data_IF_306901154158
#
_entry.id   IF_306901154158
#
_cell.length_a   1.000
_cell.length_b   1.000
_cell.length_c   1.000
_cell.angle_alpha   90.00
_cell.angle_beta   90.00
_cell.angle_gamma   90.00
#
_symmetry.space_group_name_H-M   'P 1'
#
loop_
_entity.id
_entity.type
_entity.pdbx_description
1 polymer ?
#
# COMPACT_ATOMS: atom_id res chain seq x y z
N UNK A 1 7.48 -4.04 18.67
CA UNK A 1 8.07 -4.60 17.24
C UNK A 1 8.92 -5.94 17.83
N UNK A 2 9.96 -5.60 18.75
CA UNK A 2 10.07 -6.66 19.56
C UNK A 2 9.17 -7.33 20.38
N UNK A 3 8.18 -6.46 21.34
CA UNK A 3 7.47 -7.15 22.49
C UNK A 3 6.71 -8.32 21.53
N UNK A 4 6.15 -7.72 20.16
CA UNK A 4 5.34 -8.83 19.29
C UNK A 4 5.86 -9.37 18.55
N UNK A 5 7.62 -9.80 18.88
CA UNK A 5 8.12 -11.43 17.98
C UNK A 5 8.09 -10.39 16.14
N UNK A 6 8.06 -9.23 16.11
CA UNK A 6 8.27 -9.54 14.92
C UNK A 6 9.40 -9.05 14.04
N UNK A 7 10.26 -9.72 13.41
CA UNK A 7 11.32 -9.10 13.00
C UNK A 7 11.42 -8.18 12.26
N UNK A 8 12.86 -7.26 12.72
CA UNK A 8 13.04 -5.40 11.80
C UNK A 8 14.60 -5.70 11.19
N UNK A 9 14.26 -5.05 10.11
CA UNK A 9 15.22 -4.12 9.53
C UNK A 9 15.15 -2.97 9.57
N UNK A 10 16.13 -2.10 9.98
CA UNK A 10 16.12 -0.56 9.91
C UNK A 10 16.96 0.49 9.71
N UNK A 11 16.89 1.24 9.13
CA UNK A 11 17.97 2.31 8.82
C UNK A 11 17.44 3.48 9.61
N UNK A 12 18.73 3.56 10.33
CA UNK A 12 18.82 5.07 11.34
C UNK A 12 18.01 6.24 10.34
N UNK A 13 17.76 7.21 11.16
CA UNK A 13 17.45 8.55 9.97
C UNK A 13 17.44 9.35 10.85
N UNK A 14 17.93 10.83 10.15
CA UNK A 14 17.83 11.90 11.21
C UNK A 14 17.09 12.61 11.25
N UNK A 15 16.11 12.67 10.76
CA UNK A 15 14.30 13.43 11.50
C UNK A 15 13.49 11.80 12.24
N UNK A 16 12.74 12.41 13.07
CA UNK A 16 12.36 11.81 14.56
C UNK A 16 10.99 10.95 13.44
N UNK A 17 10.88 9.68 13.83
CA UNK A 17 9.74 8.80 13.45
C UNK A 17 8.26 9.93 14.16
N UNK A 18 7.90 9.99 13.67
CA UNK A 18 6.56 10.93 13.19
C UNK A 18 5.40 9.69 14.55
N UNK A 19 4.75 10.96 15.54
CA UNK A 19 3.70 10.39 16.24
C UNK A 19 2.16 10.73 15.97
N UNK A 20 1.38 9.54 15.65
CA UNK A 20 -0.02 9.89 15.18
C UNK A 20 -0.64 9.93 16.63
N UNK A 21 -1.58 10.46 16.70
CA UNK A 21 -2.84 10.99 17.47
C UNK A 21 -4.01 10.25 17.30
N UNK A 22 -4.72 9.23 18.10
CA UNK A 22 -5.65 8.88 18.15
C UNK A 22 -6.55 9.11 19.47
N UNK A 23 -7.97 9.82 19.32
CA UNK A 23 -8.44 10.13 20.30
C UNK A 23 -9.89 9.42 20.13
N UNK A 24 -10.37 8.70 21.08
CA UNK A 24 -11.62 8.02 21.47
C UNK A 24 -11.91 9.10 22.37
N UNK A 25 -13.40 9.22 21.92
CA UNK A 25 -14.48 10.26 22.77
C UNK A 25 -15.42 9.43 23.56
N UNK A 26 -15.10 8.72 24.88
CA UNK A 26 -16.19 8.16 25.46
C UNK A 26 -17.34 8.08 25.57
N UNK A 27 -17.94 9.36 25.76
CA UNK A 27 -19.03 10.01 25.68
C UNK A 27 -20.07 10.20 24.96
N UNK A 28 -20.16 10.08 23.14
CA UNK A 28 -20.20 9.63 21.98
C UNK A 28 -19.78 8.44 21.25
N UNK A 29 -18.66 7.83 21.75
CA UNK A 29 -17.98 6.61 21.15
C UNK A 29 -17.15 6.85 19.91
N UNK A 30 -17.20 8.13 19.69
CA UNK A 30 -16.70 8.74 18.13
C UNK A 30 -14.93 8.71 18.36
N UNK A 31 -14.28 8.26 17.08
CA UNK A 31 -13.25 8.44 16.75
C UNK A 31 -12.32 9.66 16.10
N UNK A 32 -11.18 10.13 16.23
CA UNK A 32 -10.66 11.07 15.43
C UNK A 32 -9.36 10.93 15.77
N UNK A 33 -8.18 10.83 14.45
CA UNK A 33 -7.76 10.74 13.85
C UNK A 33 -6.83 12.01 13.40
N UNK A 34 -5.82 12.03 14.07
CA UNK A 34 -4.72 12.97 13.51
C UNK A 34 -3.51 12.52 12.71
N UNK A 35 -3.23 12.54 12.07
CA UNK A 35 -2.09 12.12 10.78
C UNK A 35 -1.37 12.94 10.23
N UNK A 36 0.12 12.96 11.39
CA UNK A 36 1.35 14.03 10.53
C UNK A 36 1.86 13.60 9.57
N UNK A 37 2.49 14.17 8.64
CA UNK A 37 3.26 13.59 7.44
C UNK A 37 4.07 12.66 8.13
N UNK A 38 4.98 11.73 7.32
CA UNK A 38 6.02 10.63 7.70
C UNK A 38 7.53 11.63 8.16
N UNK A 39 8.36 11.59 8.77
CA UNK A 39 10.06 11.61 8.81
C UNK A 39 9.84 12.36 7.64
N UNK A 40 11.12 12.90 6.88
CA UNK A 40 11.47 13.48 6.00
C UNK A 40 13.09 12.12 5.47
N UNK A 41 13.41 11.84 4.50
CA UNK A 41 13.94 10.82 4.13
C UNK A 41 14.98 11.67 3.22
N UNK A 42 16.66 11.76 3.56
CA UNK A 42 17.47 12.06 2.41
C UNK A 42 18.28 10.85 1.56
N UNK A 43 18.74 11.65 0.43
CA UNK A 43 19.11 10.85 -0.33
C UNK A 43 19.78 9.21 0.27
N UNK A 44 20.84 9.54 0.74
CA UNK A 44 21.72 8.55 1.47
C UNK A 44 20.38 7.19 2.76
N UNK A 45 19.79 7.75 3.27
CA UNK A 45 18.77 7.27 4.18
C UNK A 45 18.10 6.08 3.04
N UNK A 46 17.20 6.48 2.02
CA UNK A 46 16.68 5.51 0.83
C UNK A 46 17.46 4.75 0.12
N UNK A 47 18.76 5.40 -0.20
CA UNK A 47 20.05 4.56 -0.71
C UNK A 47 19.88 3.14 0.24
N UNK A 48 20.20 3.48 1.66
CA UNK A 48 20.71 2.22 2.34
C UNK A 48 18.92 1.53 2.47
N UNK A 49 17.80 1.68 2.66
CA UNK A 49 16.91 1.31 2.59
C UNK A 49 16.38 0.52 1.20
N UNK A 50 17.47 1.36 -0.07
CA UNK A 50 17.15 0.09 -1.47
C UNK A 50 18.24 -0.80 -1.30
N UNK A 51 19.10 -0.35 -0.81
CA UNK A 51 20.11 -1.98 -0.30
C UNK A 51 19.70 -3.05 0.18
N UNK A 52 18.75 -2.67 1.47
CA UNK A 52 18.84 -3.48 2.17
C UNK A 52 17.02 -4.60 1.33
N UNK A 53 16.46 -3.96 0.78
CA UNK A 53 15.42 -4.27 -0.08
C UNK A 53 15.93 -5.61 -1.36
N UNK A 54 17.30 -4.74 -1.70
CA UNK A 54 17.49 -5.81 -2.49
C UNK A 54 19.12 -6.81 -2.54
N UNK A 55 18.68 -6.97 -1.37
CA UNK A 55 19.36 -8.19 -0.06
C UNK A 55 18.18 -9.16 -0.07
N UNK A 56 17.17 -9.20 -1.03
CA UNK A 56 15.45 -10.05 -0.24
C UNK A 56 15.79 -11.39 -1.74
N UNK A 57 15.81 -12.47 -1.00
CA UNK A 57 15.37 -13.83 -2.03
C UNK A 57 15.03 -12.86 -3.20
N UNK A 58 15.34 -13.90 -4.16
CA UNK A 58 14.50 -14.08 -5.33
C UNK A 58 13.58 -14.76 -4.98
N UNK A 59 12.12 -15.00 -5.53
CA UNK A 59 11.01 -15.49 -5.04
C UNK A 59 9.98 -14.89 -4.15
N UNK A 60 11.04 -14.31 -3.14
CA UNK A 60 10.17 -13.71 -1.77
C UNK A 60 9.41 -12.32 -2.30
N UNK A 61 8.41 -11.96 -1.44
CA UNK A 61 7.52 -11.02 -1.30
C UNK A 61 7.94 -9.68 -0.33
N UNK A 62 7.57 -8.61 -1.71
CA UNK A 62 8.19 -7.34 -0.64
C UNK A 62 6.65 -6.69 -0.54
N UNK A 63 6.27 -6.13 0.67
CA UNK A 63 5.20 -5.18 0.18
C UNK A 63 5.78 -3.97 1.15
N UNK A 64 5.02 -3.10 -0.17
CA UNK A 64 5.72 -1.63 -0.34
C UNK A 64 4.12 -0.99 0.25
N UNK A 65 3.98 -0.62 1.65
CA UNK A 65 2.73 0.02 2.02
C UNK A 65 3.13 1.43 2.63
N UNK A 66 1.84 2.32 2.41
CA UNK A 66 1.85 3.43 2.91
C UNK A 66 2.40 5.10 2.09
N UNK A 67 1.91 5.94 2.21
CA UNK A 67 2.49 7.36 2.05
C UNK A 67 3.87 7.44 1.38
N UNK A 68 4.25 8.04 0.39
CA UNK A 68 5.48 8.48 0.59
C UNK A 68 6.37 9.41 1.54
N UNK A 69 6.99 9.28 2.00
CA UNK A 69 7.50 10.16 3.18
C UNK A 69 8.21 11.68 2.10
N UNK A 70 7.90 12.61 2.99
CA UNK A 70 8.74 13.72 2.38
C UNK A 70 10.26 13.40 2.08
N UNK A 71 10.75 14.59 0.84
CA UNK A 71 12.67 13.98 0.39
C UNK A 71 12.56 12.91 -0.39
N UNK A 72 11.67 11.83 -0.61
CA UNK A 72 11.35 10.62 -1.63
C UNK A 72 11.19 11.07 -3.12
N UNK A 73 11.40 11.65 -4.23
CA UNK A 73 11.09 11.49 -5.20
C UNK A 73 10.09 10.18 -5.70
N UNK A 74 8.96 10.72 -6.54
CA UNK A 74 8.04 9.54 -6.85
C UNK A 74 9.04 8.43 -7.81
N UNK A 75 10.03 9.07 -8.49
CA UNK A 75 10.75 8.11 -9.43
C UNK A 75 11.41 7.41 -8.66
N UNK A 76 12.31 7.48 -7.25
CA UNK A 76 12.95 6.75 -6.36
C UNK A 76 12.30 5.34 -6.42
N UNK A 77 10.80 5.33 -6.17
CA UNK A 77 9.79 4.34 -5.30
C UNK A 77 9.85 3.44 -6.86
N UNK A 78 9.79 4.05 -8.22
CA UNK A 78 9.75 3.09 -8.95
C UNK A 78 11.16 2.65 -9.72
N UNK A 79 12.18 3.45 -9.20
CA UNK A 79 13.58 2.41 -9.50
C UNK A 79 13.38 1.47 -8.58
N UNK A 80 13.12 1.63 -7.62
CA UNK A 80 13.09 0.58 -6.28
C UNK A 80 12.37 -0.69 -6.79
N UNK A 81 10.85 -0.34 -7.41
CA UNK A 81 10.47 -1.20 -7.69
C UNK A 81 10.60 -2.19 -8.98
N UNK A 82 11.56 -1.33 -9.97
CA UNK A 82 11.89 -2.03 -10.53
C UNK A 82 12.68 -3.06 -10.76
N UNK A 83 13.85 -2.14 -10.06
CA UNK A 83 15.22 -3.09 -9.42
C UNK A 83 14.66 -4.35 -8.49
N UNK A 84 13.89 -4.44 -7.66
CA UNK A 84 13.12 -5.46 -6.66
C UNK A 84 13.07 -6.55 -8.12
N UNK A 85 11.75 -6.22 -8.71
CA UNK A 85 11.16 -7.08 -9.59
C UNK A 85 12.24 -7.70 -10.48
N UNK A 86 13.57 -6.80 -11.23
CA UNK A 86 14.74 -7.17 -11.66
C UNK A 86 15.09 -8.46 -10.84
N UNK A 87 15.43 -8.79 -9.85
CA UNK A 87 15.93 -10.07 -8.92
C UNK A 87 15.01 -11.04 -8.42
N UNK A 88 14.07 -10.71 -9.23
CA UNK A 88 12.52 -11.88 -8.92
C UNK A 88 11.81 -11.53 -7.61
N UNK A 89 11.85 -10.87 -7.15
CA UNK A 89 11.05 -10.19 -5.80
C UNK A 89 9.39 -9.34 -6.17
N UNK A 90 8.89 -10.41 -5.78
CA UNK A 90 7.28 -9.98 -6.04
C UNK A 90 7.05 -9.33 -4.91
N UNK A 91 6.23 -8.20 -5.94
CA UNK A 91 6.15 -6.44 -5.10
C UNK A 91 4.33 -7.03 -5.15
N UNK A 92 4.38 -6.23 -4.00
CA UNK A 92 2.45 -5.96 -3.74
C UNK A 92 2.96 -4.59 -3.24
N UNK A 93 1.86 -3.52 -3.81
CA UNK A 93 2.02 -2.31 -3.30
C UNK A 93 0.33 -1.88 -2.82
N UNK A 94 0.42 -0.65 -1.66
CA UNK A 94 -0.77 -0.86 -0.88
C UNK A 94 -0.18 1.16 -0.45
N UNK A 95 -0.51 1.74 -1.58
CA UNK A 95 -0.27 3.62 -1.60
C UNK A 95 -1.65 4.06 -2.11
N UNK A 96 -1.25 5.62 -2.32
CA UNK A 96 -2.44 6.30 -2.42
C UNK A 96 -1.95 7.33 -3.33
N UNK A 97 -2.66 7.79 -4.07
CA UNK A 97 -2.20 9.10 -5.36
C UNK A 97 -1.47 8.34 -6.48
N UNK A 98 -0.36 9.58 -6.38
CA UNK A 98 0.70 9.52 -7.12
C UNK A 98 1.76 8.73 -6.86
N UNK A 99 2.09 8.03 -6.03
CA UNK A 99 2.34 6.62 -5.75
C UNK A 99 2.05 5.29 -6.32
N UNK A 100 0.76 5.45 -6.05
CA UNK A 100 -0.17 3.82 -6.72
C UNK A 100 -0.22 4.10 -8.30
N UNK A 101 -0.26 5.16 -8.42
CA UNK A 101 -0.15 5.42 -10.27
C UNK A 101 1.25 4.85 -10.53
N UNK A 102 1.84 5.23 -10.33
CA UNK A 102 3.62 5.66 -10.32
C UNK A 102 4.17 4.25 -10.33
N UNK A 103 3.53 3.15 -9.55
CA UNK A 103 3.76 1.86 -9.11
C UNK A 103 3.15 1.00 -10.15
N UNK A 104 1.73 1.11 -10.45
CA UNK A 104 0.87 0.53 -11.37
C UNK A 104 1.56 0.75 -13.39
N UNK A 105 2.01 2.02 -13.01
CA UNK A 105 3.09 2.30 -14.26
C UNK A 105 4.07 1.38 -14.87
N UNK A 106 4.45 0.81 -13.81
CA UNK A 106 5.76 -0.34 -14.09
C UNK A 106 5.25 -1.45 -14.31
N UNK A 107 4.00 -2.07 -14.08
CA UNK A 107 3.41 -3.19 -14.65
C UNK A 107 4.06 -4.34 -13.30
N UNK A 108 3.75 -5.67 -13.82
CA UNK A 108 4.19 -6.73 -13.14
C UNK A 108 4.48 -7.09 -11.72
N UNK A 109 3.17 -5.64 -11.12
CA UNK A 109 2.80 -5.91 -9.36
C UNK A 109 2.29 -7.59 -9.08
N UNK A 110 2.44 -7.92 -8.18
CA UNK A 110 1.34 -8.87 -7.77
C UNK A 110 -0.15 -8.64 -7.43
N UNK A 111 0.26 -8.46 -6.65
CA UNK A 111 -1.05 -7.49 -5.83
C UNK A 111 -1.19 -6.05 -5.61
N UNK A 112 -2.34 -5.63 -5.75
CA UNK A 112 -2.39 -4.02 -5.49
C UNK A 112 -3.70 -3.49 -4.80
N UNK A 113 -4.38 -2.95 -3.70
CA UNK A 113 -5.14 -2.89 -3.23
C UNK A 113 -6.07 -1.74 -2.92
N UNK A 114 -6.07 -0.69 -4.24
CA UNK A 114 -6.93 0.56 -4.11
C UNK A 114 -8.18 0.69 -3.11
N UNK A 115 -8.35 1.86 -2.64
CA UNK A 115 -9.68 1.92 -1.98
C UNK A 115 -10.58 2.17 -2.94
N UNK A 116 -11.74 2.79 -2.68
CA UNK A 116 -12.73 3.05 -4.12
C UNK A 116 -12.17 4.38 -4.04
N UNK A 117 -11.76 5.52 -3.35
CA UNK A 117 -11.43 6.64 -4.08
C UNK A 117 -10.29 6.77 -4.95
N UNK A 118 -9.32 5.80 -4.33
CA UNK A 118 -8.20 5.36 -5.20
C UNK A 118 -8.21 4.84 -6.66
N UNK A 119 -9.26 3.99 -6.57
CA UNK A 119 -9.86 3.51 -8.03
C UNK A 119 -9.95 4.02 -8.83
N UNK A 120 -11.37 5.33 -8.10
CA UNK A 120 -11.84 6.49 -9.09
C UNK A 120 -10.82 7.19 -9.86
N UNK A 121 -9.50 8.09 -8.87
CA UNK A 121 -8.74 8.52 -9.47
C UNK A 121 -7.75 7.64 -10.15
N UNK A 122 -7.52 6.49 -9.96
CA UNK A 122 -6.83 6.08 -11.36
C UNK A 122 -7.42 5.80 -12.53
N UNK A 123 -8.88 5.57 -12.38
CA UNK A 123 -9.46 5.22 -13.45
C UNK A 123 -10.03 6.77 -14.16
N UNK A 124 -10.04 7.78 -13.70
CA UNK A 124 -10.40 9.20 -14.19
C UNK A 124 -11.50 9.49 -14.45
N UNK A 125 -12.59 8.57 -13.28
CA UNK A 125 -14.14 8.73 -13.42
C UNK A 125 -14.80 8.22 -11.85
N UNK A 126 -15.67 8.72 -11.73
CA UNK A 126 -16.66 8.35 -10.51
C UNK A 126 -17.28 7.15 -10.26
N UNK A 127 -17.09 6.39 -10.01
CA UNK A 127 -17.51 4.59 -9.63
C UNK A 127 -19.16 5.13 -8.73
N UNK A 128 -19.97 5.03 -9.38
CA UNK A 128 -21.68 5.94 -8.35
C UNK A 128 -22.21 3.93 -8.53
N UNK A 129 -22.22 3.37 -9.90
CA UNK A 129 -23.16 2.13 -9.79
C UNK A 129 -22.43 0.87 -9.20
N UNK A 130 -23.29 -0.19 -8.77
CA UNK A 130 -22.36 -1.07 -8.05
C UNK A 130 -21.38 -2.32 -8.64
N UNK A 131 -21.67 -1.85 -10.21
CA UNK A 131 -20.84 -2.83 -11.22
C UNK A 131 -19.22 -2.23 -11.81
N UNK A 132 -19.36 -0.39 -11.12
CA UNK A 132 -18.12 0.13 -11.82
C UNK A 132 -17.25 -0.17 -11.25
N UNK A 133 -16.52 -0.55 -10.00
CA UNK A 133 -15.62 -0.98 -9.27
C UNK A 133 -15.41 -2.05 -9.83
N UNK A 134 -16.21 -3.04 -10.45
CA UNK A 134 -15.89 -4.40 -10.86
C UNK A 134 -15.16 -4.23 -12.42
N UNK A 135 -15.58 -2.73 -13.12
CA UNK A 135 -15.05 -2.97 -14.29
C UNK A 135 -13.96 -1.92 -14.22
N UNK A 136 -14.18 -0.95 -13.89
CA UNK A 136 -12.64 -0.16 -13.13
C UNK A 136 -11.28 -1.23 -13.10
N UNK A 137 -11.43 -2.39 -11.78
CA UNK A 137 -10.66 -3.52 -11.77
C UNK A 137 -10.11 -4.42 -13.51
N UNK A 138 -11.20 -4.61 -13.37
CA UNK A 138 -10.63 -5.40 -15.22
C UNK A 138 -10.02 -4.32 -16.04
N UNK A 139 -10.60 -3.00 -15.71
CA UNK A 139 -10.07 -2.23 -17.06
C UNK A 139 -8.31 -2.17 -16.96
N UNK A 140 -8.40 -1.76 -15.73
CA UNK A 140 -6.55 -1.94 -14.88
C UNK A 140 -6.07 -3.33 -14.95
N UNK A 141 -6.28 -4.20 -14.59
CA UNK A 141 -6.30 -5.50 -15.16
C UNK A 141 -5.62 -6.07 -16.22
N UNK A 142 -6.33 -5.64 -17.31
CA UNK A 142 -6.37 -5.72 -19.10
C UNK A 142 -5.43 -4.79 -19.54
N UNK A 143 -4.77 -3.68 -18.86
CA UNK A 143 -4.26 -2.89 -19.36
C UNK A 143 -2.47 -2.99 -19.15
N UNK A 144 -2.11 -3.53 -17.69
CA UNK A 144 -0.59 -3.56 -17.46
C UNK A 144 -0.69 -4.55 -16.56
N UNK A 145 -1.37 -5.73 -15.93
CA UNK A 145 -1.03 -6.18 -14.65
C UNK A 145 -0.84 -7.89 -14.82
N UNK A 146 -0.36 -8.59 -14.23
CA UNK A 146 -0.37 -9.75 -14.29
C UNK A 146 -0.56 -10.85 -13.08
N UNK A 147 -0.80 -9.39 -12.35
CA UNK A 147 -1.24 -9.87 -10.48
C UNK A 147 -2.46 -9.69 -10.41
N UNK A 148 -3.03 -9.96 -8.81
CA UNK A 148 -4.62 -9.43 -8.55
C UNK A 148 -4.56 -7.95 -7.94
N UNK A 149 -5.87 -7.33 -8.04
CA UNK A 149 -6.65 -6.06 -7.64
C UNK A 149 -7.58 -6.38 -6.39
N UNK A 150 -7.63 -5.65 -5.52
CA UNK A 150 -8.48 -5.76 -4.48
C UNK A 150 -8.87 -4.69 -4.16
N UNK A 151 -10.46 -4.36 -4.36
CA UNK A 151 -11.12 -2.76 -4.10
C UNK A 151 -11.70 -3.40 -3.00
N UNK A 152 -11.64 -2.32 -1.92
CA UNK A 152 -12.40 -2.36 -0.69
C UNK A 152 -13.20 -1.22 -0.41
N UNK A 153 -14.83 -1.43 -0.34
CA UNK A 153 -15.74 -0.52 -0.11
C UNK A 153 -15.80 0.36 1.00
N UNK A 154 -16.20 1.11 1.32
CA UNK A 154 -16.34 1.86 2.18
C UNK A 154 -16.82 1.08 3.57
N UNK A 155 -18.09 0.33 4.02
CA UNK A 155 -18.27 -0.87 4.42
C UNK A 155 -17.56 -1.81 5.37
N UNK A 156 -16.24 -2.06 4.81
CA UNK A 156 -15.27 -3.45 4.94
C UNK A 156 -15.68 -4.88 3.97
N UNK A 157 -16.67 -3.69 2.81
CA UNK A 157 -16.78 -5.28 2.13
C UNK A 157 -15.96 -4.86 1.06
N UNK A 158 -14.71 -5.76 0.65
CA UNK A 158 -14.08 -5.95 -0.71
C UNK A 158 -14.57 -6.89 -1.44
N UNK A 159 -14.71 -5.88 -2.64
CA UNK A 159 -14.72 -6.63 -4.18
C UNK A 159 -14.13 -7.65 -4.02
N UNK A 160 -14.24 -8.88 -4.97
CA UNK A 160 -13.76 -10.01 -5.12
C UNK A 160 -12.19 -10.25 -5.84
N UNK A 161 -11.40 -10.86 -5.39
CA UNK A 161 -9.83 -10.82 -6.18
C UNK A 161 -9.77 -11.42 -7.51
N UNK A 162 -9.48 -10.77 -8.14
CA UNK A 162 -9.38 -10.93 -9.63
C UNK A 162 -8.02 -11.72 -10.43
N UNK A 163 -8.05 -12.84 -10.27
CA UNK A 163 -7.12 -13.33 -10.97
C UNK A 163 -7.09 -14.23 -11.68
N UNK A 164 -7.06 -14.55 -13.28
CA UNK A 164 -7.06 -15.02 -14.25
C UNK A 164 -8.35 -16.03 -14.31
N UNK A 165 -9.63 -15.25 -13.94
CA UNK A 165 -10.60 -15.77 -13.72
C UNK A 165 -11.16 -16.81 -12.75
N UNK A 166 -10.19 -16.70 -11.48
CA UNK A 166 -10.81 -17.00 -10.22
C UNK A 166 -11.15 -15.80 -9.12
N UNK A 167 -12.59 -16.51 -8.15
CA UNK A 167 -13.22 -15.06 -7.69
C UNK A 167 -13.02 -15.64 -5.84
N UNK A 168 -12.04 -14.84 -5.36
CA UNK A 168 -11.67 -14.75 -3.53
C UNK A 168 -12.40 -13.54 -2.92
N UNK A 169 -13.18 -13.87 -1.64
CA UNK A 169 -13.48 -12.52 -1.14
C UNK A 169 -12.07 -12.07 0.18
N UNK A 170 -11.59 -11.43 0.22
CA UNK A 170 -10.38 -10.82 1.07
C UNK A 170 -10.63 -10.05 2.01
N UNK A 171 -11.67 -10.35 3.23
CA UNK A 171 -12.30 -9.51 4.35
C UNK A 171 -10.59 -8.40 4.74
N UNK A 172 -10.71 -7.78 4.96
CA UNK A 172 -9.64 -6.96 5.79
C UNK A 172 -10.34 -7.12 7.02
N UNK A 173 -9.55 -8.14 7.75
CA UNK A 173 -9.49 -7.73 9.34
C UNK A 173 -8.38 -6.29 9.25
N UNK A 174 -8.97 -5.39 9.65
CA UNK A 174 -8.39 -4.49 10.43
C UNK A 174 -7.83 -4.87 12.05
N UNK A 175 -6.38 -5.22 12.01
CA UNK A 175 -6.37 -5.38 13.93
C UNK A 175 -7.07 -4.15 14.85
N UNK A 176 -8.15 -4.73 14.92
CA UNK A 176 -8.51 -3.98 16.23
C UNK A 176 -8.04 -3.97 17.35
N UNK A 177 -7.00 -3.49 17.52
CA UNK A 177 -6.52 -3.68 19.21
C UNK A 177 -7.20 -2.84 19.99
N UNK A 178 -8.43 -3.38 20.44
CA UNK A 178 -8.83 -2.48 22.05
C UNK A 178 -7.51 -3.31 23.00
N UNK A 179 -7.24 -2.40 23.25
CA UNK A 179 -6.27 -2.50 24.57
C UNK A 179 -7.00 -1.78 25.50
N UNK A 180 -8.14 -2.23 26.28
CA UNK A 180 -9.00 -2.16 27.60
C UNK A 180 -8.09 -1.98 28.75
N UNK A 181 -7.39 -1.05 29.28
CA UNK A 181 -7.66 -1.31 30.65
C UNK A 181 -8.72 -0.59 31.84
#
# INVERSE_FOLDING_TARGET
MADENVPVATVEAKDWTRQNLHVHVEASGEQYRFVMPGAALNEDEFRQLEEQVLEIESGAILVISGSLPPGVKLEKLTQLISAAQKQGIRCIVDSSGEALSAALAIGNIELVKPNHKELSALVNRELTQPDDVRKAAQEILSANFTGALIAARPNGLSFPWVHKGRWALIVKTAFRWCHHR
#
